data_IF_438510743271
#
_entry.id   IF_438510743271
#
_cell.length_a   1.000
_cell.length_b   1.000
_cell.length_c   1.000
_cell.angle_alpha   90.00
_cell.angle_beta   90.00
_cell.angle_gamma   90.00
#
_symmetry.space_group_name_H-M   'P 1'
#
loop_
_entity.id
_entity.type
_entity.pdbx_description
1 polymer ?
#
# COMPACT_ATOMS: atom_id res chain seq x y z
N UNK A 1 -1.41 -1.40 26.02
CA UNK A 1 -0.66 -0.52 25.47
C UNK A 1 -2.01 -0.38 24.76
N UNK A 2 -2.37 0.67 24.38
CA UNK A 2 -3.41 1.11 23.32
C UNK A 2 -3.29 1.20 21.99
N UNK A 3 -3.29 0.67 20.97
CA UNK A 3 -2.67 0.73 19.30
C UNK A 3 -3.64 2.03 18.50
N UNK A 4 -2.93 3.14 18.26
CA UNK A 4 -3.47 3.66 17.67
C UNK A 4 -4.37 3.43 16.90
N UNK A 5 -5.42 3.80 15.95
CA UNK A 5 -6.34 3.22 14.96
C UNK A 5 -5.57 4.13 13.68
N UNK A 6 -5.12 4.95 13.85
CA UNK A 6 -4.50 5.93 12.68
C UNK A 6 -3.36 6.97 13.46
N UNK A 7 -2.34 6.72 12.74
CA UNK A 7 -0.94 7.64 12.43
C UNK A 7 -0.75 8.84 11.92
N UNK A 8 -0.23 9.36 12.05
CA UNK A 8 0.35 10.79 11.57
C UNK A 8 1.23 10.14 10.29
N UNK A 9 2.27 9.38 10.20
CA UNK A 9 2.87 8.56 8.90
C UNK A 9 1.54 8.49 7.84
N UNK A 10 0.59 7.47 8.39
CA UNK A 10 -0.08 7.61 7.50
C UNK A 10 -1.26 8.75 6.90
N UNK A 11 -1.81 9.50 7.41
CA UNK A 11 -2.40 10.83 7.48
C UNK A 11 -1.25 11.48 6.16
N UNK A 12 0.05 11.45 6.19
CA UNK A 12 1.04 11.87 5.23
C UNK A 12 1.06 11.11 3.97
N UNK A 13 1.24 9.87 3.93
CA UNK A 13 1.05 8.64 3.10
C UNK A 13 -0.05 8.83 2.32
N UNK A 14 -1.08 9.01 2.60
CA UNK A 14 -2.65 9.35 2.19
C UNK A 14 -2.30 10.86 1.29
N UNK A 15 -2.07 11.71 1.92
CA UNK A 15 -1.53 13.31 1.38
C UNK A 15 -1.00 12.99 0.34
N UNK A 16 0.16 11.96 0.23
CA UNK A 16 1.46 12.32 -0.66
C UNK A 16 0.69 11.64 -1.60
N UNK A 17 -0.10 10.60 -1.46
CA UNK A 17 -0.66 9.64 -2.66
C UNK A 17 -1.70 10.36 -3.69
N UNK A 18 -2.85 11.22 -2.55
CA UNK A 18 -3.50 12.30 -3.32
C UNK A 18 -3.63 13.26 -3.87
N UNK A 19 -1.63 13.52 -3.74
CA UNK A 19 -1.58 14.55 -4.56
C UNK A 19 -0.97 14.20 -5.64
N UNK A 20 -0.27 12.86 -5.58
CA UNK A 20 0.55 12.49 -6.87
C UNK A 20 -0.94 12.14 -8.29
N UNK A 21 -1.92 11.62 -7.79
CA UNK A 21 -2.78 11.37 -8.34
C UNK A 21 -3.82 12.61 -9.26
N UNK A 22 -3.64 13.84 -9.06
CA UNK A 22 -3.22 14.88 -9.73
C UNK A 22 -2.99 15.17 -10.51
N UNK A 23 -3.88 15.33 -11.48
CA UNK A 23 -3.44 15.51 -13.11
C UNK A 23 -2.15 17.13 -12.95
N UNK A 24 -1.14 16.38 -13.99
CA UNK A 24 0.38 17.60 -13.36
C UNK A 24 -0.34 18.86 -14.15
N UNK A 25 -0.30 20.24 -13.45
CA UNK A 25 -0.31 20.88 -13.99
C UNK A 25 -1.93 21.46 -14.14
N UNK A 26 -3.19 20.65 -13.38
CA UNK A 26 -4.18 21.29 -13.35
C UNK A 26 -4.77 21.70 -11.98
N UNK A 27 -5.45 23.12 -11.43
CA UNK A 27 -5.92 23.36 -10.80
C UNK A 27 -7.19 22.99 -10.15
N UNK A 28 -7.66 22.30 -9.14
CA UNK A 28 -9.06 21.91 -8.37
C UNK A 28 -9.09 22.68 -7.22
N UNK A 29 -10.51 23.15 -7.78
CA UNK A 29 -11.14 23.95 -6.45
C UNK A 29 -11.94 23.37 -5.97
N UNK A 30 -11.48 23.09 -4.30
CA UNK A 30 -12.90 22.64 -3.03
C UNK A 30 -13.29 23.33 -2.01
N UNK A 31 -14.38 23.67 -1.26
CA UNK A 31 -14.69 24.04 -0.28
C UNK A 31 -14.65 22.93 1.26
N UNK A 32 -13.83 23.01 1.85
CA UNK A 32 -13.31 22.53 2.91
C UNK A 32 -15.28 22.32 3.65
N UNK A 33 -14.45 21.52 4.58
CA UNK A 33 -15.55 21.30 5.58
C UNK A 33 -16.05 22.39 6.35
N UNK A 34 -15.44 23.52 6.48
CA UNK A 34 -15.46 25.02 7.53
C UNK A 34 -15.85 25.77 6.15
N UNK A 35 -16.17 25.69 5.37
CA UNK A 35 -16.75 26.62 4.06
C UNK A 35 -15.69 27.18 3.47
N UNK A 36 -14.17 27.33 3.83
CA UNK A 36 -13.45 27.81 2.73
C UNK A 36 -12.88 27.13 1.41
N UNK A 37 -13.29 28.03 0.24
CA UNK A 37 -12.58 27.48 -0.93
C UNK A 37 -11.40 27.71 -0.94
N UNK A 38 -10.11 26.35 -1.29
CA UNK A 38 -8.99 25.95 -1.50
C UNK A 38 -8.61 25.29 -3.00
N UNK A 39 -7.76 25.81 -3.14
CA UNK A 39 -6.86 25.70 -4.57
C UNK A 39 -6.29 24.11 -4.73
N UNK A 40 -6.02 23.27 -5.31
CA UNK A 40 -5.38 22.05 -5.07
C UNK A 40 -4.67 21.46 -6.25
N UNK A 41 -3.31 21.79 -6.43
CA UNK A 41 -2.78 21.26 -7.49
C UNK A 41 -1.73 19.98 -7.21
N UNK A 42 -1.15 19.34 -8.34
CA UNK A 42 0.09 18.10 -8.06
C UNK A 42 1.42 19.23 -7.17
N UNK A 43 1.22 18.97 -6.47
CA UNK A 43 2.86 19.84 -5.63
C UNK A 43 4.03 18.82 -5.36
N UNK A 44 5.38 18.64 -5.98
CA UNK A 44 6.39 18.16 -5.33
C UNK A 44 6.95 18.59 -4.20
N UNK A 45 6.51 19.89 -3.35
CA UNK A 45 6.99 20.36 -2.32
C UNK A 45 5.80 19.54 -1.34
N UNK A 46 4.82 19.82 -1.55
CA UNK A 46 4.24 19.06 -0.70
C UNK A 46 3.62 17.71 -0.66
N UNK A 47 4.23 17.17 -1.69
CA UNK A 47 4.82 15.63 -1.31
C UNK A 47 5.81 15.27 -1.20
N UNK A 48 6.98 16.14 -1.03
CA UNK A 48 8.11 15.50 -0.32
C UNK A 48 7.92 16.24 1.21
N UNK A 49 7.37 17.47 1.44
CA UNK A 49 6.90 17.55 2.91
C UNK A 49 6.47 16.20 3.53
N UNK A 50 5.58 15.67 2.95
CA UNK A 50 4.93 14.30 3.35
C UNK A 50 6.14 13.36 3.77
N UNK A 51 6.92 12.89 2.44
CA UNK A 51 7.44 11.76 2.49
C UNK A 51 8.77 12.04 3.10
N UNK A 52 9.30 12.92 3.29
CA UNK A 52 10.71 13.46 3.47
C UNK A 52 10.86 12.90 5.13
N UNK A 53 10.03 13.74 6.00
CA UNK A 53 9.23 13.50 7.37
C UNK A 53 9.47 11.80 7.71
N UNK A 54 8.57 10.91 7.10
CA UNK A 54 8.49 9.23 7.18
C UNK A 54 10.15 8.85 7.22
N UNK A 55 11.05 9.23 6.28
CA UNK A 55 11.97 8.71 5.66
C UNK A 55 13.53 8.86 6.23
N UNK A 56 13.00 10.73 6.69
CA UNK A 56 14.11 11.12 7.79
C UNK A 56 13.80 10.51 8.97
N UNK A 57 12.89 10.41 9.95
CA UNK A 57 12.66 9.87 10.96
C UNK A 57 12.94 8.37 11.08
N UNK A 58 12.96 7.79 9.97
CA UNK A 58 13.71 6.23 9.72
C UNK A 58 14.72 6.11 9.41
N UNK A 59 15.67 7.03 9.37
CA UNK A 59 16.99 7.00 9.41
C UNK A 59 17.47 6.68 7.99
N UNK A 60 16.35 6.79 6.99
CA UNK A 60 17.04 6.67 5.23
C UNK A 60 16.83 8.03 4.42
N UNK A 61 17.48 8.30 3.15
CA UNK A 61 17.63 9.69 2.62
C UNK A 61 16.28 10.02 2.17
N UNK A 62 15.51 10.97 1.45
CA UNK A 62 14.72 11.83 1.07
C UNK A 62 14.92 10.97 -0.64
N UNK A 63 14.01 10.54 -1.00
CA UNK A 63 14.04 10.57 -2.55
C UNK A 63 14.70 11.74 -3.24
N UNK A 64 15.07 11.05 -4.68
CA UNK A 64 15.54 12.38 -5.70
C UNK A 64 14.33 13.07 -5.95
N UNK A 65 15.13 14.64 -6.46
CA UNK A 65 13.34 15.50 -7.23
C UNK A 65 13.32 14.71 -9.01
N UNK A 66 13.70 14.15 -9.36
CA UNK A 66 13.53 12.96 -10.44
C UNK A 66 12.36 11.83 -10.06
N UNK A 67 12.36 11.33 -9.03
CA UNK A 67 11.32 10.58 -8.29
C UNK A 67 9.93 11.45 -8.21
N UNK A 68 10.21 12.55 -7.49
CA UNK A 68 8.70 13.09 -7.17
C UNK A 68 8.47 13.88 -8.81
N UNK A 69 9.28 14.22 -9.94
CA UNK A 69 8.60 14.67 -10.96
C UNK A 69 8.09 13.72 -12.15
N UNK A 70 8.58 12.34 -11.70
CA UNK A 70 7.92 11.92 -12.06
C UNK A 70 6.23 10.72 -11.43
N UNK A 71 5.39 10.72 -11.88
CA UNK A 71 4.23 10.27 -11.21
C UNK A 71 3.84 8.56 -10.98
N UNK A 72 4.25 8.18 -12.38
CA UNK A 72 4.70 7.05 -12.28
C UNK A 72 5.62 6.10 -11.14
N UNK A 73 6.77 6.80 -11.43
CA UNK A 73 7.82 6.03 -10.35
C UNK A 73 7.76 6.43 -9.22
N UNK A 74 7.04 7.85 -8.70
CA UNK A 74 6.74 8.03 -6.74
C UNK A 74 6.09 7.12 -6.71
N UNK A 75 4.78 7.02 -7.74
CA UNK A 75 3.72 5.70 -6.75
C UNK A 75 4.28 4.49 -7.05
N UNK A 76 4.98 4.29 -7.65
CA UNK A 76 6.15 2.99 -7.31
C UNK A 76 6.57 2.89 -5.96
N UNK A 77 6.78 4.04 -5.81
CA UNK A 77 7.90 4.30 -4.06
C UNK A 77 7.08 4.57 -3.42
N UNK A 78 6.19 5.23 -3.41
CA UNK A 78 4.86 5.55 -2.49
C UNK A 78 4.03 3.98 -2.21
N UNK A 79 4.00 3.48 -3.26
CA UNK A 79 3.55 1.73 -2.55
C UNK A 79 4.60 1.30 -1.59
N UNK A 80 5.76 1.84 -2.37
CA UNK A 80 6.70 0.56 -1.35
C UNK A 80 6.46 1.31 0.13
N UNK A 81 7.15 2.48 0.38
CA UNK A 81 6.96 3.37 1.72
C UNK A 81 5.99 3.09 2.52
N UNK A 82 4.77 2.36 1.66
CA UNK A 82 3.17 2.77 2.71
C UNK A 82 3.57 1.05 3.36
N UNK A 83 4.26 0.31 2.42
CA UNK A 83 4.05 -1.64 2.83
C UNK A 83 5.62 -1.23 3.77
N UNK A 84 6.08 -0.68 3.91
CA UNK A 84 7.08 -0.79 5.02
C UNK A 84 6.65 -0.27 5.99
N UNK A 85 6.69 1.37 6.26
CA UNK A 85 6.18 2.00 7.40
C UNK A 85 4.67 1.23 8.14
N UNK A 86 3.81 1.10 7.19
CA UNK A 86 2.34 -0.04 8.19
C UNK A 86 2.29 -0.95 7.93
N UNK A 87 3.47 -1.86 8.09
CA UNK A 87 4.16 -3.09 8.49
C UNK A 87 3.55 -3.61 9.36
N UNK A 88 2.78 -4.64 9.29
CA UNK A 88 1.95 -5.28 10.65
C UNK A 88 0.62 -4.69 11.22
N UNK A 89 0.30 -3.25 10.65
CA UNK A 89 -0.97 -2.24 11.04
C UNK A 89 -1.72 -2.36 10.43
N UNK A 90 -2.86 -2.85 11.03
CA UNK A 90 -4.56 -2.81 11.22
C UNK A 90 -4.78 -3.30 9.36
N UNK A 91 -4.08 -4.49 9.07
CA UNK A 91 -4.14 -5.10 7.39
C UNK A 91 -3.86 -4.19 6.26
N UNK A 92 -3.44 -2.98 6.94
CA UNK A 92 -3.65 -1.91 5.40
C UNK A 92 -2.73 -2.55 4.77
N UNK A 93 -1.89 -3.02 4.45
CA UNK A 93 -1.35 -3.94 2.89
C UNK A 93 -2.60 -4.95 2.51
N UNK A 94 -3.54 -5.49 3.10
CA UNK A 94 -4.25 -6.05 2.67
C UNK A 94 -5.26 -4.84 1.98
N UNK A 95 -5.79 -4.04 2.54
CA UNK A 95 -6.74 -2.82 1.93
C UNK A 95 -6.11 -1.81 0.77
N UNK A 96 -4.75 -1.69 0.93
CA UNK A 96 -4.01 -1.22 -0.65
C UNK A 96 -4.00 -1.89 -1.24
N UNK A 97 -3.91 -3.01 -1.48
CA UNK A 97 -3.53 -3.89 -2.57
C UNK A 97 -5.06 -4.31 -3.27
N UNK A 98 -5.91 -4.74 -2.52
CA UNK A 98 -7.14 -4.20 -3.32
C UNK A 98 -7.59 -3.29 -3.54
N UNK A 99 -7.34 -1.79 -3.31
CA UNK A 99 -7.98 -0.43 -3.36
C UNK A 99 -6.94 -0.10 -4.97
N UNK A 100 -5.61 -0.41 -4.73
CA UNK A 100 -5.08 0.24 -6.00
C UNK A 100 -5.11 -1.48 -7.13
N UNK A 101 -5.73 -2.24 -7.16
CA UNK A 101 -6.02 -2.91 -7.45
C UNK A 101 -4.90 -4.01 -7.97
N UNK A 102 -3.89 -4.18 -7.05
CA UNK A 102 -2.64 -4.95 -6.83
C UNK A 102 -3.00 -6.18 -6.84
N UNK A 103 -3.85 -6.78 -6.00
CA UNK A 103 -3.78 -7.92 -5.06
C UNK A 103 -3.71 -9.05 -6.42
N UNK A 104 -3.79 -8.89 -7.72
CA UNK A 104 -3.79 -10.09 -9.02
C UNK A 104 -2.34 -10.57 -9.38
N UNK A 105 -1.71 -9.14 -8.91
CA UNK A 105 -0.02 -9.54 -9.22
C UNK A 105 0.90 -9.86 -7.96
N UNK A 106 0.26 -9.11 -6.88
CA UNK A 106 1.26 -9.04 -5.57
C UNK A 106 0.97 -10.40 -4.85
N UNK A 107 -0.32 -11.00 -4.40
CA UNK A 107 -0.66 -12.01 -3.82
C UNK A 107 -0.86 -13.32 -4.39
N UNK A 108 -0.26 -13.44 -6.09
CA UNK A 108 -0.01 -14.53 -6.48
C UNK A 108 1.54 -14.71 -6.73
N UNK A 109 2.53 -13.91 -6.20
CA UNK A 109 3.45 -14.16 -6.16
C UNK A 109 4.24 -15.33 -4.68
N UNK A 110 4.98 -16.29 -5.59
CA UNK A 110 6.05 -16.83 -4.60
C UNK A 110 5.88 -16.22 -3.50
N UNK A 111 5.73 -17.16 -1.72
CA UNK A 111 6.74 -16.29 -0.60
C UNK A 111 7.95 -16.81 -0.68
N UNK A 112 8.47 -15.99 -0.15
CA UNK A 112 10.01 -15.36 -0.19
C UNK A 112 10.69 -15.34 1.44
N UNK A 113 11.65 -16.32 2.05
CA UNK A 113 12.19 -16.16 2.92
C UNK A 113 13.39 -15.83 3.02
N UNK A 114 14.32 -16.00 4.25
CA UNK A 114 15.89 -16.09 4.61
C UNK A 114 16.07 -17.87 4.63
N UNK A 115 17.36 -17.82 4.21
CA UNK A 115 17.75 -19.65 4.02
C UNK A 115 18.07 -20.04 5.98
N UNK A 116 16.94 -20.81 6.37
CA UNK A 116 16.92 -21.42 7.70
C UNK A 116 17.80 -22.29 7.94
N UNK A 117 18.50 -23.09 6.64
CA UNK A 117 19.23 -24.33 6.88
C UNK A 117 20.46 -24.14 7.45
N UNK A 118 20.88 -22.60 7.29
CA UNK A 118 22.16 -22.67 7.25
C UNK A 118 22.67 -22.63 8.76
N UNK A 119 23.46 -23.41 8.84
CA UNK A 119 23.90 -23.52 10.41
C UNK A 119 24.67 -22.13 11.46
N UNK A 120 24.60 -22.07 12.12
CA UNK A 120 25.25 -21.10 13.00
C UNK A 120 26.44 -20.71 12.85
N UNK A 121 27.04 -20.77 11.80
CA UNK A 121 28.17 -20.41 11.13
C UNK A 121 28.21 -18.78 10.79
N UNK A 122 29.02 -18.38 11.78
CA UNK A 122 28.70 -16.84 11.24
C UNK A 122 29.72 -16.10 9.83
N UNK A 123 30.70 -17.30 9.03
CA UNK A 123 30.94 -17.13 7.93
C UNK A 123 29.74 -17.30 6.94
N UNK A 124 28.67 -17.52 7.32
CA UNK A 124 27.52 -18.28 5.92
C UNK A 124 26.11 -17.34 6.41
N UNK A 125 26.78 -15.88 7.36
CA UNK A 125 25.96 -15.05 7.30
C UNK A 125 24.86 -14.55 6.07
N UNK A 126 25.95 -14.20 5.02
CA UNK A 126 25.57 -14.15 3.59
C UNK A 126 24.80 -14.33 3.12
N UNK A 127 24.72 -16.18 3.76
CA UNK A 127 24.20 -17.18 2.67
C UNK A 127 22.94 -17.18 3.95
N UNK A 128 22.66 -16.91 4.76
CA UNK A 128 21.22 -16.74 5.31
C UNK A 128 20.17 -15.63 4.43
N UNK A 129 20.52 -14.80 3.92
CA UNK A 129 20.10 -13.51 3.80
C UNK A 129 19.73 -13.76 1.93
N UNK A 130 19.75 -14.60 1.56
CA UNK A 130 19.67 -15.29 0.15
C UNK A 130 18.10 -15.79 0.58
N UNK A 131 17.86 -14.99 -0.34
CA UNK A 131 16.08 -15.08 -0.60
C UNK A 131 15.99 -16.94 -1.47
N UNK A 132 14.56 -17.20 -0.52
CA UNK A 132 15.04 -18.73 -0.51
C UNK A 132 13.05 -19.02 -0.74
N UNK A 133 12.69 -19.74 -1.88
CA UNK A 133 11.55 -20.04 -2.08
C UNK A 133 10.88 -20.83 -1.50
N UNK A 134 9.51 -20.21 -0.71
CA UNK A 134 8.90 -21.28 0.39
C UNK A 134 8.12 -21.59 -0.65
N UNK A 135 7.70 -23.14 -0.77
CA UNK A 135 7.12 -23.66 -1.74
C UNK A 135 6.09 -24.76 -0.70
N UNK A 136 6.00 -24.69 0.62
CA UNK A 136 4.84 -25.48 1.36
C UNK A 136 3.86 -24.80 1.39
N UNK A 137 3.59 -23.26 0.90
CA UNK A 137 2.70 -22.14 1.26
C UNK A 137 2.35 -21.49 -0.32
N UNK A 138 1.24 -22.14 -0.95
CA UNK A 138 0.98 -20.86 -1.92
C UNK A 138 -0.38 -20.15 -2.05
N UNK A 139 -0.03 -19.01 -2.28
CA UNK A 139 -0.95 -18.09 -1.92
C UNK A 139 -1.77 -17.92 -3.24
N UNK A 140 -3.43 -17.90 -3.63
CA UNK A 140 -3.59 -17.67 -4.97
C UNK A 140 -4.72 -16.50 -4.60
N UNK A 141 -5.02 -15.64 -5.31
CA UNK A 141 -5.83 -14.29 -5.26
C UNK A 141 -6.40 -14.47 -6.93
N UNK A 142 -7.99 -14.55 -6.85
CA UNK A 142 -8.64 -14.37 -7.91
C UNK A 142 -9.22 -12.92 -8.19
N UNK A 143 -9.81 -12.70 -9.27
CA UNK A 143 -10.69 -11.80 -9.85
C UNK A 143 -11.85 -11.55 -8.61
N UNK A 144 -13.09 -12.73 -8.58
CA UNK A 144 -13.94 -12.62 -7.47
C UNK A 144 -13.38 -11.84 -6.16
N UNK A 145 -12.45 -12.49 -5.56
CA UNK A 145 -11.95 -11.97 -4.34
C UNK A 145 -11.76 -10.49 -4.44
N UNK A 146 -11.83 -9.46 -5.03
CA UNK A 146 -12.22 -8.40 -4.84
C UNK A 146 -13.20 -7.94 -3.83
N UNK A 147 -13.97 -8.60 -4.46
CA UNK A 147 -15.76 -8.26 -3.45
C UNK A 147 -15.70 -9.82 -2.65
N UNK A 148 -16.49 -9.98 -1.75
CA UNK A 148 -16.56 -11.02 -0.93
C UNK A 148 -18.16 -11.67 -1.37
N UNK A 149 -18.09 -12.97 -1.49
CA UNK A 149 -19.55 -13.45 -1.48
C UNK A 149 -20.58 -12.98 -0.58
N UNK A 150 -22.00 -13.04 -0.84
CA UNK A 150 -22.79 -12.92 -0.11
C UNK A 150 -23.50 -14.11 0.41
N UNK A 151 -23.68 -13.79 1.92
CA UNK A 151 -23.71 -15.14 2.36
C UNK A 151 -25.01 -15.88 1.77
N UNK A 152 -25.13 -17.07 1.95
CA UNK A 152 -26.16 -17.77 1.11
C UNK A 152 -27.41 -17.67 1.70
N UNK A 153 -27.65 -17.48 3.03
CA UNK A 153 -28.73 -16.90 3.99
C UNK A 153 -29.24 -15.92 3.18
N UNK A 154 -28.70 -14.74 3.38
CA UNK A 154 -28.92 -13.42 2.54
C UNK A 154 -29.78 -13.13 1.09
N UNK A 155 -29.00 -14.54 0.27
CA UNK A 155 -29.79 -14.70 -0.53
C UNK A 155 -30.81 -15.53 -1.24
N UNK A 156 -30.94 -15.83 0.18
CA UNK A 156 -32.43 -17.10 0.10
C UNK A 156 -33.58 -16.06 0.50
N UNK A 157 -33.00 -14.92 1.82
CA UNK A 157 -34.26 -13.99 2.17
C UNK A 157 -34.64 -13.07 1.67
N UNK A 158 -33.87 -12.53 0.46
CA UNK A 158 -33.84 -11.48 -0.67
C UNK A 158 -34.02 -11.72 -2.21
N UNK A 159 -34.98 -12.38 -2.74
CA UNK A 159 -34.71 -13.06 -4.04
C UNK A 159 -34.50 -11.94 -5.24
N UNK A 160 -34.23 -10.46 -4.77
CA UNK A 160 -33.67 -9.63 -5.43
C UNK A 160 -32.61 -9.11 -5.49
N UNK A 161 -31.54 -10.09 -4.60
CA UNK A 161 -30.31 -10.08 -4.83
C UNK A 161 -29.29 -10.90 -5.23
N UNK A 162 -28.76 -10.55 -6.15
CA UNK A 162 -27.60 -11.72 -7.00
C UNK A 162 -26.52 -11.73 -6.00
N UNK A 163 -25.60 -13.10 -6.18
CA UNK A 163 -24.62 -12.97 -6.21
C UNK A 163 -23.26 -12.38 -6.67
N UNK A 164 -22.44 -11.80 -5.96
CA UNK A 164 -21.45 -11.26 -6.93
C UNK A 164 -20.93 -12.18 -7.82
N UNK A 165 -20.06 -11.41 -9.03
CA UNK A 165 -19.55 -12.13 -9.92
C UNK A 165 -18.32 -12.99 -9.50
N UNK A 166 -18.60 -14.46 -10.49
CA UNK A 166 -17.65 -15.73 -10.51
C UNK A 166 -18.14 -15.81 -8.82
N UNK A 167 -18.85 -15.98 -7.88
CA UNK A 167 -19.20 -16.74 -6.45
C UNK A 167 -19.92 -17.59 -6.54
#
# INVERSE_FOLDING_TARGET
>A
KVEPAIRYAEVLLIYAEALNELTSGQVYHLTTYTGADVEIQRSVDEMRYAIKRIRMRAGVPDYSEETYNNPNDFRVKLKRERQIELLGENSMRYFDLRRWKDAMTEENQLLQGCNINISDDETRIADFYKQTIITSVHKVFEQKMYLWPFPTYELKRNVNMTQNPEW
#
